data_IF_581829427934
#
_entry.id   IF_581829427934
#
_cell.length_a   1.000
_cell.length_b   1.000
_cell.length_c   1.000
_cell.angle_alpha   90.00
_cell.angle_beta   90.00
_cell.angle_gamma   90.00
#
_symmetry.space_group_name_H-M   'P 1'
#
loop_
_entity.id
_entity.type
_entity.pdbx_description
1 polymer ?
#
# COMPACT_ATOMS: atom_id res chain seq x y z
N UNK A 1 38.31 -40.83 -60.47
CA UNK A 1 39.52 -40.79 -59.75
C UNK A 1 38.86 -39.40 -59.05
N UNK A 2 38.39 -39.58 -57.48
CA UNK A 2 38.33 -38.47 -56.66
C UNK A 2 39.05 -38.71 -55.28
N UNK A 3 39.17 -37.06 -55.38
CA UNK A 3 40.40 -37.36 -53.82
C UNK A 3 39.20 -37.45 -52.84
N UNK A 4 39.87 -37.97 -51.39
CA UNK A 4 39.38 -37.91 -50.43
C UNK A 4 40.29 -36.83 -49.59
N UNK A 5 39.43 -35.87 -48.82
CA UNK A 5 39.93 -34.63 -48.02
C UNK A 5 38.95 -34.78 -47.12
N UNK A 6 38.52 -35.05 -46.48
CA UNK A 6 37.90 -35.43 -44.62
C UNK A 6 38.79 -35.47 -43.90
N UNK A 7 39.65 -34.45 -43.44
CA UNK A 7 40.67 -34.54 -42.55
C UNK A 7 39.85 -33.78 -40.87
N UNK A 8 39.10 -35.28 -40.61
CA UNK A 8 38.73 -34.98 -39.08
C UNK A 8 39.39 -34.05 -38.09
N UNK A 9 39.32 -33.18 -38.18
CA UNK A 9 39.81 -32.34 -37.03
C UNK A 9 39.70 -33.03 -35.27
N UNK A 10 40.82 -33.65 -35.04
CA UNK A 10 41.31 -34.04 -34.15
C UNK A 10 40.63 -32.79 -32.72
N UNK A 11 39.35 -32.55 -32.18
CA UNK A 11 39.22 -32.27 -30.95
C UNK A 11 40.34 -32.18 -29.87
N UNK A 12 40.90 -30.89 -29.67
CA UNK A 12 42.24 -31.17 -28.58
C UNK A 12 40.84 -31.12 -27.11
N UNK A 13 41.42 -32.57 -26.82
CA UNK A 13 40.82 -32.66 -25.62
C UNK A 13 41.29 -32.18 -24.13
N UNK A 14 40.30 -30.57 -23.76
CA UNK A 14 40.57 -30.33 -23.27
C UNK A 14 41.50 -30.80 -22.29
N UNK A 15 42.88 -30.19 -21.55
CA UNK A 15 43.27 -30.82 -20.19
C UNK A 15 42.43 -30.58 -19.34
N UNK A 16 42.75 -31.69 -18.17
CA UNK A 16 42.04 -31.75 -16.86
C UNK A 16 41.20 -30.43 -16.33
N UNK A 17 42.87 -30.00 -15.99
CA UNK A 17 42.45 -28.35 -15.44
C UNK A 17 41.54 -27.59 -16.34
N UNK A 18 41.71 -27.45 -17.97
CA UNK A 18 40.57 -26.29 -18.34
C UNK A 18 38.95 -26.85 -18.07
N UNK A 19 39.14 -28.17 -18.22
CA UNK A 19 37.19 -28.84 -17.62
C UNK A 19 36.95 -28.44 -16.14
N UNK A 20 37.76 -28.42 -15.15
CA UNK A 20 38.28 -27.90 -13.64
C UNK A 20 37.61 -26.41 -13.62
N UNK A 21 38.53 -25.67 -14.46
CA UNK A 21 38.25 -24.11 -13.96
C UNK A 21 37.04 -23.72 -14.80
N UNK A 22 36.45 -24.60 -16.08
CA UNK A 22 35.18 -24.25 -16.62
C UNK A 22 34.52 -24.83 -15.70
N UNK A 23 34.09 -26.02 -15.27
CA UNK A 23 33.12 -26.47 -13.83
C UNK A 23 32.92 -25.16 -12.91
N UNK A 24 34.59 -24.34 -12.27
CA UNK A 24 34.18 -23.53 -11.38
C UNK A 24 33.73 -22.83 -11.65
N UNK A 25 34.43 -21.78 -12.77
CA UNK A 25 33.60 -20.57 -13.84
C UNK A 25 32.22 -20.57 -13.14
N UNK A 26 31.49 -21.83 -14.39
CA UNK A 26 30.20 -22.07 -14.62
C UNK A 26 29.28 -21.91 -13.36
N UNK A 27 29.62 -22.66 -11.92
CA UNK A 27 29.22 -22.92 -11.14
C UNK A 27 29.06 -20.81 -10.17
N UNK A 28 30.22 -20.15 -10.45
CA UNK A 28 30.56 -19.16 -9.84
C UNK A 28 29.60 -18.00 -10.63
N UNK A 29 29.52 -18.40 -12.20
CA UNK A 29 28.32 -17.86 -12.44
C UNK A 29 26.84 -17.78 -12.43
N UNK A 30 26.54 -19.29 -12.32
CA UNK A 30 25.45 -19.14 -11.85
C UNK A 30 25.16 -18.78 -10.06
N UNK A 31 26.02 -18.52 -9.50
CA UNK A 31 25.78 -18.19 -8.03
C UNK A 31 25.61 -16.48 -8.32
N UNK A 32 26.41 -15.66 -8.96
CA UNK A 32 26.30 -14.55 -8.99
C UNK A 32 25.34 -14.15 -9.65
N UNK A 33 24.41 -14.27 -11.01
CA UNK A 33 23.37 -14.40 -11.90
C UNK A 33 22.10 -14.72 -10.54
N UNK A 34 22.25 -15.70 -9.89
CA UNK A 34 20.98 -15.81 -8.91
C UNK A 34 21.20 -14.65 -7.85
N UNK A 35 22.17 -14.06 -7.63
CA UNK A 35 22.07 -13.21 -6.12
C UNK A 35 21.75 -11.97 -7.05
N UNK A 36 22.22 -11.75 -8.02
CA UNK A 36 21.53 -10.33 -8.79
C UNK A 36 20.42 -10.06 -8.64
N UNK A 37 19.39 -11.49 -9.48
CA UNK A 37 18.56 -11.97 -9.33
C UNK A 37 17.95 -11.66 -8.25
N UNK A 38 18.05 -12.08 -7.16
CA UNK A 38 17.70 -12.01 -6.13
C UNK A 38 17.47 -10.40 -5.30
N UNK A 39 18.85 -9.26 -5.58
CA UNK A 39 18.64 -8.37 -5.52
C UNK A 39 17.72 -7.44 -7.00
N UNK A 40 17.21 -8.13 -7.67
CA UNK A 40 16.19 -6.68 -8.39
C UNK A 40 15.16 -7.54 -8.09
N UNK A 41 14.66 -8.69 -7.42
CA UNK A 41 13.33 -8.73 -7.14
C UNK A 41 13.23 -8.28 -5.39
N UNK A 42 14.10 -8.21 -4.87
CA UNK A 42 14.23 -7.00 -3.38
C UNK A 42 13.72 -5.90 -3.46
N UNK A 43 14.41 -5.24 -4.70
CA UNK A 43 13.94 -3.71 -5.70
C UNK A 43 12.67 -3.76 -5.65
N UNK A 44 12.16 -4.66 -6.74
CA UNK A 44 10.85 -4.28 -6.96
C UNK A 44 9.51 -4.66 -5.87
N UNK A 45 10.00 -5.57 -5.23
CA UNK A 45 9.18 -5.56 -4.08
C UNK A 45 9.46 -4.90 -3.46
N UNK A 46 10.46 -3.87 -2.83
CA UNK A 46 10.13 -2.73 -1.57
C UNK A 46 9.50 -1.39 -2.62
N UNK A 47 9.69 -1.39 -3.81
CA UNK A 47 9.40 -0.03 -4.72
C UNK A 47 7.51 -0.33 -4.32
N UNK A 48 7.04 -1.77 -4.86
CA UNK A 48 5.66 -1.89 -4.79
C UNK A 48 5.18 -1.52 -3.47
N UNK A 49 5.41 -2.02 -2.34
CA UNK A 49 5.06 -1.91 -1.10
C UNK A 49 5.55 -0.53 -0.50
N UNK A 50 6.07 -0.03 -0.71
CA UNK A 50 6.71 1.76 -0.76
C UNK A 50 5.29 2.21 -1.16
N UNK A 51 4.64 2.18 -2.65
CA UNK A 51 3.98 2.46 -3.28
C UNK A 51 2.61 2.28 -2.77
N UNK A 52 2.37 0.93 -2.06
CA UNK A 52 1.37 0.45 -1.53
C UNK A 52 0.89 1.61 -0.06
N UNK A 53 2.03 1.65 0.81
CA UNK A 53 1.80 2.27 1.62
C UNK A 53 1.87 3.56 1.86
N UNK A 54 2.76 4.69 1.36
CA UNK A 54 2.17 6.07 0.72
C UNK A 54 0.72 6.00 -0.04
N UNK A 55 0.08 5.21 -0.67
CA UNK A 55 -1.67 5.12 -1.07
C UNK A 55 -1.99 5.04 0.33
N UNK A 56 -1.73 3.91 1.24
CA UNK A 56 -2.75 3.85 1.89
C UNK A 56 -2.85 5.27 3.33
N UNK A 57 -1.32 5.37 3.69
CA UNK A 57 -1.15 7.25 4.55
C UNK A 57 -1.88 8.13 3.57
N UNK A 58 -2.03 8.35 2.88
CA UNK A 58 -2.89 9.44 1.94
C UNK A 58 -4.17 9.24 1.57
N UNK A 59 -4.90 8.10 2.29
CA UNK A 59 -6.13 7.59 2.26
C UNK A 59 -6.58 7.76 3.58
N UNK A 60 -5.68 8.00 4.88
CA UNK A 60 -5.57 7.98 5.93
C UNK A 60 -6.35 9.28 6.15
N UNK A 61 -4.83 10.18 5.44
CA UNK A 61 -5.28 11.70 5.43
C UNK A 61 -6.44 12.29 5.00
N UNK A 62 -6.73 11.38 4.14
CA UNK A 62 -7.69 12.28 3.17
C UNK A 62 -8.93 12.06 4.18
N UNK A 63 -8.96 11.04 4.84
CA UNK A 63 -9.93 10.52 5.65
C UNK A 63 -10.53 11.88 7.04
N UNK A 64 -9.12 11.74 7.55
CA UNK A 64 -9.35 12.35 8.68
C UNK A 64 -9.60 14.13 8.13
N UNK A 65 -9.15 14.57 6.48
CA UNK A 65 -9.51 16.33 6.53
C UNK A 65 -10.62 16.33 6.04
N UNK A 66 -11.47 14.85 5.50
CA UNK A 66 -12.80 15.01 5.31
C UNK A 66 -13.46 14.48 7.09
N UNK A 67 -13.46 14.24 7.87
CA UNK A 67 -13.75 14.15 9.07
C UNK A 67 -13.65 15.62 9.76
N UNK A 68 -12.58 16.34 10.10
CA UNK A 68 -12.30 17.24 10.08
C UNK A 68 -12.87 18.38 9.68
N UNK A 69 -13.08 18.74 8.55
CA UNK A 69 -14.10 19.87 7.81
C UNK A 69 -14.94 19.12 8.27
N UNK A 70 -15.66 18.60 8.41
CA UNK A 70 -17.19 17.83 8.55
C UNK A 70 -17.94 18.07 10.33
N UNK A 71 -16.48 18.04 11.24
CA UNK A 71 -16.59 18.60 12.70
C UNK A 71 -16.44 19.72 12.66
N UNK A 72 -15.67 20.38 12.17
CA UNK A 72 -15.35 21.85 12.09
C UNK A 72 -16.73 22.51 11.85
N UNK A 73 -17.61 22.18 10.96
CA UNK A 73 -18.88 22.89 10.63
C UNK A 73 -19.73 22.34 11.49
N UNK A 74 -19.95 21.13 12.26
CA UNK A 74 -21.24 20.72 12.67
C UNK A 74 -20.58 21.54 14.62
N UNK A 75 -19.56 21.84 14.84
CA UNK A 75 -19.00 22.73 15.83
C UNK A 75 -19.57 23.84 15.58
N UNK A 76 -19.38 24.64 14.38
CA UNK A 76 -20.11 26.14 14.32
C UNK A 76 -21.47 25.86 13.77
N UNK A 77 -22.18 25.12 13.98
CA UNK A 77 -23.47 25.02 14.09
C UNK A 77 -24.20 24.86 14.96
N UNK A 78 -23.29 24.13 16.04
CA UNK A 78 -23.76 24.18 17.53
C UNK A 78 -23.61 25.65 18.24
N UNK A 79 -22.37 26.40 17.79
CA UNK A 79 -21.97 27.64 18.35
C UNK A 79 -23.38 28.83 18.25
N UNK A 80 -24.15 28.61 16.75
CA UNK A 80 -25.36 28.94 16.19
C UNK A 80 -26.21 29.10 16.79
N UNK A 81 -27.02 27.81 17.51
CA UNK A 81 -27.87 26.96 18.17
C UNK A 81 -27.50 27.96 19.79
N UNK A 82 -26.12 27.70 20.36
CA UNK A 82 -26.11 28.21 21.80
C UNK A 82 -25.94 29.53 22.24
N UNK A 83 -25.68 30.25 20.88
CA UNK A 83 -25.86 31.49 20.53
C UNK A 83 -27.45 32.61 20.37
N UNK A 84 -28.05 31.39 19.62
CA UNK A 84 -29.36 31.96 19.31
C UNK A 84 -29.18 32.93 18.08
N UNK A 85 -28.11 33.21 16.95
CA UNK A 85 -27.34 34.14 16.77
C UNK A 85 -27.22 33.39 15.01
N UNK A 86 -28.16 33.53 13.98
CA UNK A 86 -28.00 33.01 12.51
C UNK A 86 -26.83 33.74 11.66
N UNK A 87 -26.96 34.91 12.12
CA UNK A 87 -25.64 35.82 11.29
C UNK A 87 -24.14 34.92 11.56
N UNK A 88 -23.74 34.38 12.31
CA UNK A 88 -22.41 33.21 12.34
C UNK A 88 -22.82 32.07 11.66
N UNK A 89 -24.23 31.65 11.00
CA UNK A 89 -24.34 30.58 10.40
C UNK A 89 -22.76 30.16 9.44
N UNK A 90 -22.55 29.12 9.47
CA UNK A 90 -21.45 28.83 8.68
C UNK A 90 -21.55 28.40 7.21
N UNK A 91 -20.87 28.79 6.36
CA UNK A 91 -21.01 28.34 5.20
C UNK A 91 -20.03 27.06 4.28
N UNK A 92 -20.73 25.83 4.26
CA UNK A 92 -20.18 24.96 4.15
C UNK A 92 -19.35 24.50 2.79
N UNK A 93 -18.28 24.62 2.48
CA UNK A 93 -17.69 24.41 0.84
C UNK A 93 -17.80 23.03 0.68
N UNK A 94 -19.28 22.42 0.18
CA UNK A 94 -19.54 21.56 -0.89
C UNK A 94 -18.33 20.70 -1.33
N UNK A 95 -18.09 22.10 -2.50
CA UNK A 95 -17.02 21.80 -3.39
C UNK A 95 -15.46 21.51 -2.98
N UNK A 96 -15.18 21.58 -2.29
CA UNK A 96 -14.20 21.37 -1.23
C UNK A 96 -14.31 19.91 -0.78
N UNK A 97 -15.47 19.37 -0.30
CA UNK A 97 -15.58 17.93 0.02
C UNK A 97 -15.61 17.22 -0.74
N UNK A 98 -16.25 17.56 -1.92
CA UNK A 98 -16.64 16.55 -2.84
C UNK A 98 -15.42 16.08 -3.56
N UNK A 99 -14.54 17.48 -3.66
CA UNK A 99 -12.97 17.35 -5.00
C UNK A 99 -11.82 16.40 -3.13
N UNK A 100 -12.27 16.23 -1.84
CA UNK A 100 -11.75 15.51 -1.14
C UNK A 100 -12.37 13.82 -1.17
N UNK A 101 -13.66 13.92 -1.34
CA UNK A 101 -13.88 12.67 -1.19
C UNK A 101 -13.65 11.55 -2.43
N UNK A 102 -13.43 12.74 -3.85
CA UNK A 102 -13.00 12.03 -5.02
C UNK A 102 -11.86 11.42 -4.86
N UNK A 103 -10.83 12.65 -4.14
CA UNK A 103 -9.24 11.87 -4.28
C UNK A 103 -9.58 10.86 -3.10
N UNK A 104 -10.24 10.40 -2.07
CA UNK A 104 -9.91 9.43 -1.01
C UNK A 104 -10.51 7.98 -2.04
N UNK A 105 -11.34 8.46 -2.81
CA UNK A 105 -11.91 7.53 -3.89
C UNK A 105 -11.34 6.67 -4.56
N UNK A 106 -10.01 7.88 -5.15
CA UNK A 106 -9.17 7.27 -6.46
C UNK A 106 -7.38 6.82 -5.24
N UNK A 107 -7.64 6.72 -3.59
CA UNK A 107 -6.57 6.74 -3.72
C UNK A 107 -6.63 5.28 -3.36
N UNK A 108 -7.38 4.55 -3.44
CA UNK A 108 -8.26 3.30 -3.07
C UNK A 108 -7.53 1.91 -3.88
N UNK A 109 -6.36 0.82 -3.96
CA UNK A 109 -6.16 0.37 -4.75
C UNK A 109 -6.55 -1.05 -4.04
N UNK A 110 -7.70 -1.31 -3.52
CA UNK A 110 -8.38 -2.34 -3.19
C UNK A 110 -9.87 -1.59 -3.78
N UNK A 111 -10.37 -2.26 -4.35
CA UNK A 111 -12.07 -2.46 -4.58
C UNK A 111 -13.26 -2.54 -3.51
N UNK A 112 -12.64 -3.23 -2.56
CA UNK A 112 -13.27 -3.69 -1.44
C UNK A 112 -13.77 -2.43 -0.49
N UNK A 113 -12.63 -1.15 -0.50
CA UNK A 113 -12.96 -0.48 0.17
C UNK A 113 -14.00 0.93 -0.72
N UNK A 114 -14.26 0.47 -2.06
CA UNK A 114 -15.22 1.76 -2.62
C UNK A 114 -16.95 1.70 -2.03
N UNK A 115 -17.42 0.58 -1.86
CA UNK A 115 -18.71 0.35 -1.24
C UNK A 115 -18.49 1.52 0.69
N UNK A 116 -17.52 1.08 0.55
CA UNK A 116 -17.92 1.84 2.19
C UNK A 116 -17.21 3.81 1.78
N UNK A 117 -16.61 3.98 1.22
CA UNK A 117 -16.83 5.34 0.74
C UNK A 117 -18.13 6.18 0.04
N UNK A 118 -19.04 5.26 -0.53
CA UNK A 118 -20.16 5.62 -0.99
C UNK A 118 -21.14 5.49 0.43
N UNK A 119 -20.59 4.73 1.10
CA UNK A 119 -21.54 4.71 2.07
C UNK A 119 -21.36 6.27 3.35
N UNK A 120 -19.96 6.86 3.36
CA UNK A 120 -19.65 7.57 3.52
C UNK A 120 -20.20 9.03 3.39
N UNK A 121 -20.17 8.48 1.71
CA UNK A 121 -20.62 9.83 1.47
C UNK A 121 -22.24 10.14 1.12
N UNK A 122 -23.15 9.27 1.52
CA UNK A 122 -24.48 8.91 2.01
C UNK A 122 -25.01 9.50 2.59
N UNK A 123 -24.07 8.87 3.87
CA UNK A 123 -24.23 9.64 5.53
C UNK A 123 -23.79 11.14 5.47
N UNK A 124 -23.12 11.71 4.64
CA UNK A 124 -22.53 12.87 4.83
C UNK A 124 -24.09 13.88 3.92
N UNK A 125 -23.81 13.58 2.37
CA UNK A 125 -25.39 13.99 1.76
C UNK A 125 -26.22 13.99 2.95
N UNK A 126 -27.02 13.67 3.57
CA UNK A 126 -27.72 13.32 4.47
C UNK A 126 -27.45 13.84 5.51
N UNK A 127 -26.22 14.32 6.10
CA UNK A 127 -26.15 15.46 7.04
C UNK A 127 -26.49 17.04 6.77
N UNK A 128 -25.40 17.33 5.73
CA UNK A 128 -25.70 18.84 4.94
C UNK A 128 -26.92 18.85 4.35
N UNK A 129 -28.05 18.10 3.57
CA UNK A 129 -29.00 18.27 3.21
C UNK A 129 -30.49 18.87 4.74
N UNK A 130 -29.75 17.58 5.67
CA UNK A 130 -30.42 18.09 7.04
C UNK A 130 -30.10 20.11 7.49
N UNK A 131 -28.81 19.69 7.52
CA UNK A 131 -28.14 21.03 7.92
C UNK A 131 -28.80 22.47 7.23
N UNK A 132 -29.03 22.48 5.92
CA UNK A 132 -29.73 23.14 4.79
C UNK A 132 -31.02 23.66 5.52
N UNK A 133 -31.70 22.77 5.92
CA UNK A 133 -33.34 22.92 6.80
C UNK A 133 -32.93 23.80 7.89
N UNK A 134 -31.88 24.13 8.59
CA UNK A 134 -31.66 24.84 9.74
C UNK A 134 -32.42 26.26 9.65
N UNK A 135 -32.21 27.16 8.68
CA UNK A 135 -32.56 28.57 8.31
C UNK A 135 -34.15 28.55 8.35
N UNK A 136 -34.81 27.23 8.27
CA UNK A 136 -36.55 27.86 8.25
C UNK A 136 -36.36 27.05 9.18
N UNK A 137 -35.77 25.90 9.77
CA UNK A 137 -36.34 25.42 11.51
C UNK A 137 -36.00 26.73 12.77
N UNK A 138 -34.39 27.68 12.32
CA UNK A 138 -34.60 28.74 13.19
C UNK A 138 -35.56 29.72 13.04
N UNK A 139 -36.48 30.08 11.52
CA UNK A 139 -37.13 31.17 11.52
C UNK A 139 -38.64 30.61 11.94
N UNK A 140 -38.44 29.39 12.25
CA UNK A 140 -40.29 28.93 12.73
C UNK A 140 -40.34 28.77 14.58
N UNK A 141 -41.23 29.85 14.49
CA UNK A 141 -41.41 29.87 15.85
C UNK A 141 -42.14 29.25 16.80
N UNK A 142 -42.51 27.97 16.28
CA UNK A 142 -42.77 26.89 16.52
C UNK A 142 -41.78 25.36 17.19
N UNK A 143 -40.70 25.51 17.11
CA UNK A 143 -39.41 25.04 16.55
C UNK A 143 -38.44 24.70 17.46
N UNK A 144 -38.23 24.45 18.96
CA UNK A 144 -37.10 24.80 19.66
C UNK A 144 -35.68 24.20 18.78
N UNK A 145 -34.62 25.47 18.33
CA UNK A 145 -33.72 25.18 17.80
C UNK A 145 -32.92 23.62 17.97
N UNK A 146 -32.56 24.15 19.38
CA UNK A 146 -31.57 23.64 19.98
C UNK A 146 -32.12 21.67 20.14
N UNK A 147 -33.72 21.46 20.49
CA UNK A 147 -34.00 19.95 20.36
C UNK A 147 -34.35 19.48 18.94
N UNK A 148 -34.38 20.30 17.91
CA UNK A 148 -34.06 19.96 16.08
C UNK A 148 -32.64 19.74 15.97
N UNK A 149 -31.41 20.37 16.50
CA UNK A 149 -30.42 20.19 16.47
C UNK A 149 -29.57 18.85 17.09
N UNK A 150 -30.51 18.41 18.09
CA UNK A 150 -30.00 17.56 19.27
C UNK A 150 -30.87 16.13 18.63
N UNK A 151 -32.11 16.32 18.41
CA UNK A 151 -32.93 15.24 17.50
C UNK A 151 -32.79 15.07 16.59
N UNK A 152 -33.07 16.13 15.45
CA UNK A 152 -32.70 15.50 14.10
C UNK A 152 -31.30 15.71 13.41
N UNK A 153 -30.50 16.69 13.61
CA UNK A 153 -29.56 16.95 12.77
C UNK A 153 -28.06 16.23 13.82
N UNK A 154 -27.80 16.08 14.91
CA UNK A 154 -26.99 15.61 15.37
C UNK A 154 -26.95 14.00 15.31
N UNK A 155 -28.04 13.62 15.10
CA UNK A 155 -28.06 12.02 14.50
C UNK A 155 -27.61 11.81 13.21
N UNK A 156 -27.35 12.24 12.61
CA UNK A 156 -26.59 12.54 11.14
C UNK A 156 -25.50 12.71 10.90
N UNK A 157 -25.10 13.91 11.69
CA UNK A 157 -23.92 13.69 11.95
C UNK A 157 -23.06 12.61 12.76
N UNK A 158 -23.83 12.06 13.70
CA UNK A 158 -23.20 11.16 14.51
C UNK A 158 -22.79 9.70 13.29
N UNK A 159 -24.20 9.35 12.56
CA UNK A 159 -24.40 8.23 11.43
C UNK A 159 -22.59 8.46 10.45
N UNK A 160 -23.11 9.76 10.19
CA UNK A 160 -21.90 9.66 9.45
C UNK A 160 -20.34 10.20 9.89
N UNK A 161 -19.85 10.33 11.26
CA UNK A 161 -18.90 9.75 12.03
C UNK A 161 -18.90 8.51 12.04
N UNK A 162 -19.71 7.59 12.20
CA UNK A 162 -19.54 6.48 12.85
C UNK A 162 -19.46 5.76 11.32
N UNK A 163 -19.63 5.75 9.66
CA UNK A 163 -19.42 5.55 8.69
C UNK A 163 -18.48 5.60 8.57
N UNK A 164 -17.13 6.80 8.90
CA UNK A 164 -15.90 7.39 8.70
C UNK A 164 -14.78 6.59 9.68
N UNK A 165 -15.46 6.11 10.46
CA UNK A 165 -14.85 5.25 11.44
C UNK A 165 -14.81 3.83 10.94
N UNK A 166 -15.53 3.26 10.53
CA UNK A 166 -15.52 2.00 9.78
C UNK A 166 -14.76 2.26 8.48
N UNK A 167 -14.50 3.02 7.79
CA UNK A 167 -13.92 3.22 6.58
C UNK A 167 -12.18 3.35 7.32
N UNK A 168 -11.95 4.37 8.51
CA UNK A 168 -10.97 4.07 8.68
C UNK A 168 -9.87 2.96 9.15
N UNK A 169 -10.84 2.26 10.08
CA UNK A 169 -10.89 1.25 10.42
C UNK A 169 -10.18 0.11 9.55
N UNK A 170 -11.06 -0.17 8.55
CA UNK A 170 -10.68 -0.55 7.14
C UNK A 170 -9.44 -0.35 6.22
N UNK A 171 -9.12 0.86 6.61
CA UNK A 171 -7.81 1.40 5.80
C UNK A 171 -6.93 1.10 6.81
N UNK A 172 -6.91 1.13 8.15
CA UNK A 172 -5.67 0.80 8.84
C UNK A 172 -5.79 -0.92 9.15
N UNK A 173 -6.49 -1.50 8.87
CA UNK A 173 -6.04 -3.33 8.46
C UNK A 173 -5.80 -3.50 7.03
N UNK A 174 -6.27 -2.89 6.14
CA UNK A 174 -5.93 -2.95 4.90
C UNK A 174 -4.19 -2.38 4.91
N UNK A 175 -3.97 -1.51 5.45
CA UNK A 175 -1.92 -1.18 6.05
C UNK A 175 -1.21 -2.29 6.62
N UNK A 176 -2.17 -2.84 7.52
CA UNK A 176 -1.37 -3.95 8.23
C UNK A 176 -1.17 -5.23 7.68
N UNK A 177 -2.04 -5.41 6.69
CA UNK A 177 -2.33 -7.01 6.40
C UNK A 177 -0.85 -6.79 4.87
N UNK A 178 -1.24 -5.60 3.87
CA UNK A 178 -0.47 -5.33 3.29
C UNK A 178 1.30 -5.17 3.61
N UNK A 179 1.47 -4.73 4.74
CA UNK A 179 3.10 -4.71 5.79
C UNK A 179 3.39 -6.30 6.22
N UNK A 180 2.35 -7.16 6.76
CA UNK A 180 2.10 -8.20 6.67
C UNK A 180 2.50 -9.06 5.58
N UNK A 181 2.26 -9.04 4.35
CA UNK A 181 2.31 -9.58 3.51
C UNK A 181 3.85 -9.37 3.05
N UNK A 182 3.97 -8.35 3.12
CA UNK A 182 5.41 -7.93 2.68
C UNK A 182 6.50 -8.87 3.36
N UNK A 183 6.61 -8.65 4.72
CA UNK A 183 7.35 -9.31 5.55
C UNK A 183 7.55 -10.57 5.39
N UNK A 184 6.06 -11.07 5.15
CA UNK A 184 6.13 -12.84 5.01
C UNK A 184 7.18 -13.13 3.24
N UNK A 185 6.64 -12.16 2.62
CA UNK A 185 7.14 -11.90 0.68
C UNK A 185 8.69 -11.80 1.29
N UNK A 186 8.79 -10.95 2.18
CA UNK A 186 10.67 -10.64 2.18
C UNK A 186 11.09 -12.17 2.58
N UNK A 187 10.49 -12.58 3.44
CA UNK A 187 11.11 -13.84 4.24
C UNK A 187 11.12 -14.80 3.41
N UNK A 188 10.09 -15.38 2.02
CA UNK A 188 9.91 -16.00 1.71
C UNK A 188 11.34 -16.63 0.54
N UNK A 189 11.53 -14.72 -0.37
CA UNK A 189 12.02 -14.61 -1.44
C UNK A 189 13.58 -14.62 -1.01
N UNK A 190 13.79 -13.92 0.08
CA UNK A 190 15.73 -13.74 0.27
C UNK A 190 16.18 -14.86 1.10
N UNK A 191 15.39 -15.10 1.85
CA UNK A 191 16.55 -16.32 2.61
C UNK A 191 16.75 -17.83 1.79
N UNK A 192 15.56 -18.43 0.70
CA UNK A 192 16.21 -18.97 -0.09
C UNK A 192 17.69 -18.72 -1.18
N UNK A 193 17.26 -17.54 -1.34
CA UNK A 193 18.58 -16.47 -1.77
C UNK A 193 19.60 -16.95 -1.24
N UNK A 194 20.06 -15.42 -0.32
CA UNK A 194 20.48 -16.71 1.05
C UNK A 194 21.86 -17.46 1.05
N UNK A 195 20.52 -18.72 1.11
CA UNK A 195 20.87 -20.00 1.58
C UNK A 195 21.66 -20.42 0.73
N UNK A 196 21.14 -20.55 -0.73
CA UNK A 196 21.88 -20.76 -1.82
C UNK A 196 22.91 -20.48 -2.03
N UNK A 197 23.63 -18.94 -2.03
CA UNK A 197 24.80 -18.44 -2.17
C UNK A 197 26.12 -18.61 -0.69
N UNK A 198 25.69 -18.71 -0.18
CA UNK A 198 25.82 -19.30 1.52
C UNK A 198 26.36 -20.46 1.18
N UNK A 199 25.35 -21.46 0.55
CA UNK A 199 25.88 -23.17 0.37
C UNK A 199 26.67 -23.20 -0.94
N UNK A 200 26.73 -22.38 -2.03
CA UNK A 200 27.36 -22.10 -3.03
C UNK A 200 28.97 -21.48 -3.09
N UNK A 201 29.25 -20.66 -1.62
CA UNK A 201 30.58 -20.38 -1.11
C UNK A 201 30.59 -21.76 -0.49
N UNK A 202 30.19 -22.21 0.34
CA UNK A 202 31.04 -23.43 1.01
C UNK A 202 31.36 -24.31 -0.01
N UNK A 203 30.58 -24.92 -0.68
CA UNK A 203 31.06 -25.67 -2.20
C UNK A 203 32.08 -25.37 -2.74
N UNK A 204 31.90 -24.15 -3.02
CA UNK A 204 33.50 -23.32 -3.78
C UNK A 204 34.79 -23.60 -3.12
N UNK A 205 34.70 -23.48 -1.27
CA UNK A 205 35.95 -23.39 -0.74
C UNK A 205 36.26 -25.14 -0.40
N UNK A 206 34.87 -25.81 -0.40
CA UNK A 206 35.40 -27.41 -0.45
C UNK A 206 36.19 -27.76 -1.70
N UNK A 207 35.64 -27.43 -2.97
CA UNK A 207 36.67 -27.80 -4.09
C UNK A 207 37.77 -27.12 -4.31
N UNK A 208 37.60 -26.06 -3.36
CA UNK A 208 39.42 -25.54 -3.83
C UNK A 208 40.37 -26.37 -2.81
N UNK A 209 39.74 -26.24 -1.50
CA UNK A 209 40.65 -27.55 -0.11
C UNK A 209 40.51 -28.65 -1.07
N UNK A 210 39.90 -29.41 -1.46
CA UNK A 210 40.11 -30.69 -2.27
C UNK A 210 41.57 -30.58 -3.38
N UNK A 211 41.19 -29.64 -4.53
CA UNK A 211 41.94 -29.88 -5.41
C UNK A 211 43.46 -29.48 -4.65
N UNK A 212 43.58 -28.44 -4.09
CA UNK A 212 44.80 -28.31 -3.25
C UNK A 212 45.33 -29.20 -2.86
N UNK A 213 44.95 -30.25 -1.85
CA UNK A 213 45.02 -31.15 -1.09
C UNK A 213 45.18 -32.40 -2.33
N UNK A 214 44.85 -32.43 -3.66
CA UNK A 214 44.80 -33.53 -4.50
C UNK A 214 46.52 -33.47 -5.09
N UNK A 215 46.18 -32.21 -5.49
CA UNK A 215 47.41 -31.44 -6.54
C UNK A 215 48.53 -30.85 -6.08
N UNK A 216 48.82 -30.87 -4.86
CA UNK A 216 49.59 -30.31 -4.04
C UNK A 216 50.83 -30.82 -3.22
N UNK A 217 49.96 -32.31 -2.54
CA UNK A 217 50.76 -33.10 -2.64
C UNK A 217 51.32 -34.58 -3.12
#
# INVERSE_FOLDING_TARGET
MLPKFFRKKKGLKPSMRRKLFLSLGSLAAILLLSGVISILEYRRMSDYVGELIAANIKSINLSQKLADITEEYNHQMLSVVVQNDISIMPDFNLSQFNAQADSLKNSFTSQNALPMVDTVSTSFNEFIRTSMKFDEVFLADSVDTGEWFFGTLQPCYNKFRQDMGVLNDNIHEELRRNSADFVAGFYRSIIPGFVSVAAGLVLIMLLFYFIMAFYVN
#
